data_IF_291896421259
#
_entry.id   IF_291896421259
#
_cell.length_a   1.000
_cell.length_b   1.000
_cell.length_c   1.000
_cell.angle_alpha   90.00
_cell.angle_beta   90.00
_cell.angle_gamma   90.00
#
_symmetry.space_group_name_H-M   'P 1'
#
loop_
_entity.id
_entity.type
_entity.pdbx_description
1 polymer ?
#
# COMPACT_ATOMS: atom_id res chain seq x y z
N UNK A 1 -1.93 1.45 4.97
CA UNK A 1 0.02 1.26 4.53
C UNK A 1 0.41 2.37 4.23
N UNK A 2 0.04 3.43 3.47
CA UNK A 2 0.63 4.93 3.30
C UNK A 2 1.05 5.64 4.60
N UNK A 3 0.04 5.94 5.66
CA UNK A 3 0.49 6.57 6.74
C UNK A 3 1.09 5.48 7.93
N UNK A 4 1.23 4.55 7.67
CA UNK A 4 1.97 3.67 8.66
C UNK A 4 3.35 3.93 8.06
N UNK A 5 3.81 4.28 6.81
CA UNK A 5 5.48 4.41 6.43
C UNK A 5 5.20 6.33 6.66
N UNK A 6 4.53 7.10 6.33
CA UNK A 6 4.86 8.20 6.64
C UNK A 6 4.85 8.38 7.98
N UNK A 7 4.44 7.82 8.98
CA UNK A 7 4.58 8.24 10.46
C UNK A 7 6.18 7.74 11.02
N UNK A 8 6.90 6.62 10.27
CA UNK A 8 8.28 6.07 10.30
C UNK A 8 9.36 7.71 10.59
N UNK A 9 9.76 7.82 11.66
CA UNK A 9 10.92 9.78 11.31
C UNK A 9 12.17 9.53 10.86
N UNK A 10 12.55 7.98 10.37
CA UNK A 10 13.90 7.55 10.01
C UNK A 10 13.57 6.49 8.96
N UNK A 11 14.68 6.27 8.15
CA UNK A 11 14.88 5.45 7.17
C UNK A 11 14.55 4.08 7.65
N UNK A 12 14.09 3.10 7.37
CA UNK A 12 14.51 1.53 7.88
C UNK A 12 14.54 0.65 7.35
N UNK A 13 14.83 -0.87 7.42
CA UNK A 13 14.47 -2.14 7.22
C UNK A 13 13.35 -2.63 7.64
N UNK A 14 12.42 -3.57 7.16
CA UNK A 14 11.22 -3.32 7.63
C UNK A 14 10.40 -4.70 6.85
N UNK A 15 9.28 -4.88 7.18
CA UNK A 15 8.49 -6.25 6.41
C UNK A 15 7.28 -5.44 6.60
N UNK A 16 6.09 -5.25 5.20
CA UNK A 16 5.14 -4.94 5.31
C UNK A 16 4.49 -6.63 4.94
N UNK A 17 3.45 -6.72 5.64
CA UNK A 17 2.45 -7.95 5.76
C UNK A 17 1.57 -6.93 4.97
N UNK A 18 0.39 -7.31 3.77
CA UNK A 18 -0.54 -7.31 3.28
C UNK A 18 -1.37 -8.41 2.67
N UNK A 19 -2.72 -8.10 3.04
CA UNK A 19 -3.54 -9.18 2.03
C UNK A 19 -3.98 -8.78 1.02
N UNK A 20 -3.95 -8.21 0.72
CA UNK A 20 -4.46 -7.23 -0.73
C UNK A 20 -3.92 -7.55 -1.74
N UNK A 21 -3.68 -8.28 -2.35
CA UNK A 21 -3.22 -8.79 -3.94
C UNK A 21 -3.33 -7.42 -4.52
N UNK A 22 -3.88 -6.41 -4.70
CA UNK A 22 -4.04 -5.16 -5.36
C UNK A 22 -2.45 -4.62 -4.73
N UNK A 23 -2.38 -4.33 -3.92
CA UNK A 23 -1.45 -3.43 -3.29
C UNK A 23 0.24 -4.38 -3.65
N UNK A 24 0.19 -5.76 -3.42
CA UNK A 24 1.13 -6.66 -3.32
C UNK A 24 1.71 -6.31 -5.47
N UNK A 25 0.89 -6.73 -6.31
CA UNK A 25 1.33 -6.51 -7.62
C UNK A 25 1.50 -5.09 -8.14
N UNK A 26 0.69 -4.78 -7.37
CA UNK A 26 0.83 -2.83 -7.68
C UNK A 26 2.43 -2.28 -7.35
N UNK A 27 3.22 -2.52 -6.38
CA UNK A 27 4.17 -2.34 -6.02
C UNK A 27 5.39 -3.21 -6.71
N UNK A 28 4.99 -4.49 -6.86
CA UNK A 28 5.90 -5.13 -7.24
C UNK A 28 6.08 -5.17 -8.26
N UNK A 29 5.20 -5.19 -9.96
CA UNK A 29 5.10 -5.13 -10.98
C UNK A 29 4.74 -3.81 -11.53
N UNK A 30 3.84 -3.21 -11.59
CA UNK A 30 2.52 -2.27 -12.41
C UNK A 30 3.39 -0.67 -11.82
N UNK A 31 3.82 -0.54 -10.57
CA UNK A 31 4.49 0.56 -10.58
C UNK A 31 5.68 0.93 -11.28
N UNK A 32 6.24 -0.21 -11.68
CA UNK A 32 7.52 0.04 -12.33
C UNK A 32 7.26 1.08 -13.76
N UNK A 33 6.04 0.15 -14.66
CA UNK A 33 5.53 0.75 -16.26
C UNK A 33 4.70 1.99 -15.89
N UNK A 34 4.01 2.00 -14.57
CA UNK A 34 3.12 3.45 -14.06
C UNK A 34 4.11 4.62 -14.43
N UNK A 35 5.28 4.16 -13.62
CA UNK A 35 6.30 5.83 -13.89
C UNK A 35 7.24 5.95 -14.90
N UNK A 36 7.04 4.70 -15.61
CA UNK A 36 7.92 4.86 -17.17
C UNK A 36 6.78 5.25 -17.89
N UNK A 37 5.86 4.87 -17.83
CA UNK A 37 4.75 5.86 -18.86
C UNK A 37 3.85 7.22 -17.87
N UNK A 38 4.38 7.85 -16.86
CA UNK A 38 4.10 9.09 -16.88
C UNK A 38 2.83 9.07 -15.66
N UNK A 39 2.42 7.46 -14.94
CA UNK A 39 1.56 7.29 -14.03
C UNK A 39 0.29 7.63 -15.19
N UNK A 40 0.27 6.74 -16.35
CA UNK A 40 -1.23 6.61 -17.49
C UNK A 40 -1.01 5.07 -17.47
N UNK A 41 -2.33 4.50 -18.17
CA UNK A 41 -2.28 3.45 -18.39
C UNK A 41 -2.13 3.20 -19.66
N UNK A 42 -2.16 2.06 -20.65
CA UNK A 42 -1.77 1.51 -21.70
C UNK A 42 -2.85 2.66 -22.75
N UNK A 43 -4.07 2.57 -22.20
CA UNK A 43 -5.22 3.57 -23.11
C UNK A 43 -5.05 5.34 -22.79
N UNK A 44 -3.83 5.73 -22.43
CA UNK A 44 -3.46 6.81 -21.78
C UNK A 44 -4.42 7.79 -20.92
N UNK A 45 -4.80 6.89 -20.13
CA UNK A 45 -5.71 7.15 -18.91
C UNK A 45 -5.09 7.62 -17.63
N UNK A 46 -5.14 8.73 -16.73
CA UNK A 46 -4.06 8.39 -15.43
C UNK A 46 -4.73 7.15 -14.41
N UNK A 47 -3.59 6.62 -14.04
CA UNK A 47 -3.77 5.48 -13.43
C UNK A 47 -4.82 5.89 -12.08
N UNK A 48 -5.25 4.67 -11.58
CA UNK A 48 -6.39 4.55 -10.57
C UNK A 48 -5.82 4.90 -9.46
N UNK A 49 -6.07 6.07 -8.71
CA UNK A 49 -5.24 6.15 -7.85
C UNK A 49 -4.08 6.90 -7.63
N UNK A 50 -3.68 7.33 -8.63
CA UNK A 50 -2.35 8.18 -9.29
C UNK A 50 -1.98 8.55 -8.40
N UNK A 51 -2.41 9.25 -7.70
CA UNK A 51 -1.94 10.20 -6.65
C UNK A 51 -1.72 9.33 -4.85
N UNK A 52 -2.33 8.65 -5.14
CA UNK A 52 -2.01 7.48 -4.03
C UNK A 52 -0.79 6.73 -4.15
N UNK A 53 -0.67 6.51 -5.14
CA UNK A 53 0.15 5.09 -5.96
C UNK A 53 2.03 5.88 -5.57
N UNK A 54 1.66 7.37 -5.91
CA UNK A 54 2.96 7.97 -6.34
C UNK A 54 3.55 8.24 -4.31
N UNK A 55 2.30 9.14 -3.81
CA UNK A 55 2.84 9.24 -1.93
C UNK A 55 3.54 7.86 -1.88
N UNK A 56 3.15 6.52 -2.14
CA UNK A 56 3.38 5.36 -1.52
C UNK A 56 4.93 5.09 -2.49
N UNK A 57 4.89 5.52 -3.65
CA UNK A 57 6.71 5.01 -4.09
C UNK A 57 7.37 6.82 -3.43
N UNK A 58 7.13 7.51 -3.34
CA UNK A 58 7.40 8.68 -2.77
C UNK A 58 8.01 7.91 -1.11
N UNK A 59 7.32 7.85 -0.71
CA UNK A 59 7.92 7.01 0.81
C UNK A 59 8.55 5.62 0.81
N UNK A 60 8.10 4.38 -0.02
CA UNK A 60 8.67 3.59 0.45
C UNK A 60 10.32 3.36 -0.61
N UNK A 61 10.39 4.54 -1.42
CA UNK A 61 12.15 4.53 -1.40
C UNK A 61 12.76 5.45 -0.38
N UNK A 62 12.49 5.59 0.29
CA UNK A 62 13.13 5.87 1.51
C UNK A 62 13.58 4.76 2.49
N UNK A 63 12.85 4.00 2.64
CA UNK A 63 13.27 2.91 3.45
C UNK A 63 13.32 1.43 2.37
N UNK A 64 14.24 0.50 3.20
CA UNK A 64 14.37 -0.86 2.76
C UNK A 64 13.40 -1.68 2.89
N UNK A 65 11.94 -1.78 2.18
CA UNK A 65 11.04 -2.47 2.94
C UNK A 65 10.51 -3.76 1.98
N UNK A 66 10.47 -4.55 2.67
CA UNK A 66 10.53 -5.98 2.32
C UNK A 66 8.67 -6.50 2.10
N UNK A 67 7.93 -6.85 1.05
CA UNK A 67 6.18 -6.79 0.84
C UNK A 67 6.17 -8.34 0.87
N UNK A 68 5.54 -8.50 1.79
CA UNK A 68 4.91 -9.83 2.05
C UNK A 68 3.55 -10.50 2.39
N UNK A 69 2.93 -10.85 1.28
CA UNK A 69 1.87 -11.40 0.63
C UNK A 69 1.17 -12.26 2.21
N UNK A 70 0.21 -11.79 2.86
CA UNK A 70 -0.62 -13.29 3.60
C UNK A 70 -1.60 -13.28 3.42
N UNK A 71 -2.11 -14.48 3.37
CA UNK A 71 -3.46 -14.93 2.91
C UNK A 71 -4.81 -14.20 3.51
N UNK A 72 -5.35 -13.78 3.26
CA UNK A 72 -6.67 -12.55 4.07
C UNK A 72 -7.33 -13.99 5.00
N UNK A 73 -7.99 -14.14 6.07
CA UNK A 73 -8.24 -14.74 6.74
C UNK A 73 -8.36 -16.03 7.22
N UNK A 74 -7.01 -16.31 7.81
CA UNK A 74 -6.84 -17.35 8.87
C UNK A 74 -5.62 -17.11 9.69
N UNK A 75 -5.36 -16.43 10.83
CA UNK A 75 -4.38 -16.92 11.55
C UNK A 75 -3.17 -15.66 11.12
N UNK A 76 -3.31 -14.55 11.46
CA UNK A 76 -2.59 -13.15 11.21
C UNK A 76 -3.07 -12.51 12.56
N UNK A 77 -2.87 -12.30 13.80
CA UNK A 77 -3.71 -11.81 14.96
C UNK A 77 -3.73 -9.82 14.54
N UNK A 78 -2.42 -9.67 14.38
CA UNK A 78 -2.16 -8.37 13.51
C UNK A 78 -2.75 -7.83 12.63
N UNK A 79 -3.03 -8.70 11.72
CA UNK A 79 -3.95 -8.18 9.70
C UNK A 79 -5.67 -8.40 10.86
N UNK A 80 -6.13 -9.15 11.73
CA UNK A 80 -6.76 -9.13 12.08
C UNK A 80 -7.27 -7.62 12.56
N UNK A 81 -6.24 -7.19 13.27
CA UNK A 81 -6.33 -6.13 14.14
C UNK A 81 -6.78 -4.86 13.32
N UNK A 82 -6.00 -4.40 11.94
CA UNK A 82 -5.95 -3.67 11.22
C UNK A 82 -7.17 -3.63 10.65
N UNK A 83 -7.92 -4.78 10.36
CA UNK A 83 -8.97 -5.24 9.77
C UNK A 83 -9.82 -3.97 10.34
N UNK A 84 -10.09 -4.63 11.69
CA UNK A 84 -10.69 -3.71 12.77
C UNK A 84 -10.97 -2.35 12.82
N UNK A 85 -9.20 -1.70 12.67
CA UNK A 85 -9.31 -0.25 12.68
C UNK A 85 -9.97 0.50 11.74
N UNK A 86 -9.31 -0.53 10.45
CA UNK A 86 -10.23 0.24 9.42
C UNK A 86 -11.45 0.29 9.41
N UNK A 87 -12.04 -0.96 9.91
CA UNK A 87 -13.87 -1.06 9.82
C UNK A 87 -14.85 0.18 10.43
N UNK A 88 -13.71 0.37 11.86
CA UNK A 88 -14.49 1.29 12.68
C UNK A 88 -14.02 2.97 12.20
N UNK A 89 -12.74 2.55 11.49
CA UNK A 89 -12.59 4.13 10.69
C UNK A 89 -13.64 4.40 10.05
N UNK A 90 -14.19 3.69 8.98
CA UNK A 90 -15.64 3.59 8.37
C UNK A 90 -16.39 4.38 8.78
N UNK A 91 -16.96 3.15 9.61
CA UNK A 91 -18.45 3.62 10.78
C UNK A 91 -18.50 4.89 11.33
N UNK A 92 -17.09 5.39 12.12
CA UNK A 92 -17.14 6.86 11.77
C UNK A 92 -17.39 7.92 11.03
N UNK A 93 -17.05 7.83 10.05
CA UNK A 93 -16.67 8.44 8.62
C UNK A 93 -18.32 8.51 8.18
N UNK A 94 -19.35 7.72 8.63
CA UNK A 94 -20.56 7.48 8.56
C UNK A 94 -21.60 7.72 9.18
N UNK A 95 -21.14 8.85 10.36
CA UNK A 95 -22.31 9.27 11.21
C UNK A 95 -22.17 10.87 11.10
#
# INVERSE_FOLDING_TARGET
>A
AIRAIEALKRPLAGRIYTDSQYVLKGINEWIHGWKRNGWKTADKKPVKNADLWQLLDAQVKQHKLEWVWVKGHNGHPENERADALANRGIEELTK
#
